data_IF_703932518231
#
_entry.id   IF_703932518231
#
_cell.length_a   1.000
_cell.length_b   1.000
_cell.length_c   1.000
_cell.angle_alpha   90.00
_cell.angle_beta   90.00
_cell.angle_gamma   90.00
#
_symmetry.space_group_name_H-M   'P 1'
#
loop_
_entity.id
_entity.type
_entity.pdbx_description
1 polymer ?
#
# COMPACT_ATOMS: atom_id res chain seq x y z
N UNK A 1 20.32 5.70 5.46
CA UNK A 1 19.57 5.27 6.25
C UNK A 1 18.51 5.53 7.24
N UNK A 2 17.44 5.97 6.48
CA UNK A 2 16.47 6.62 7.11
C UNK A 2 15.51 5.05 7.73
N UNK A 3 15.07 5.38 9.40
CA UNK A 3 14.16 4.18 10.22
C UNK A 3 13.43 5.08 10.77
N UNK A 4 12.10 4.13 10.89
CA UNK A 4 10.72 4.69 11.54
C UNK A 4 10.29 3.29 11.79
N UNK A 5 9.07 3.52 13.10
CA UNK A 5 8.38 2.41 13.37
C UNK A 5 6.91 3.08 13.63
N UNK A 6 6.00 2.60 13.18
CA UNK A 6 4.64 2.97 13.30
C UNK A 6 3.83 1.72 14.21
N UNK A 7 3.49 2.00 15.70
CA UNK A 7 2.64 0.87 15.95
C UNK A 7 1.16 0.84 16.22
N UNK A 8 0.86 -0.34 16.29
CA UNK A 8 -0.66 0.17 16.46
C UNK A 8 -1.28 -1.40 17.07
N UNK A 9 -1.52 -0.90 18.75
CA UNK A 9 -1.41 -2.39 19.42
C UNK A 9 0.05 -3.31 19.12
N UNK A 10 -0.42 -4.42 19.15
CA UNK A 10 0.59 -5.28 19.43
C UNK A 10 1.32 -5.34 17.83
N UNK A 11 1.11 -4.72 16.92
CA UNK A 11 1.66 -4.54 15.80
C UNK A 11 2.62 -3.56 15.29
N UNK A 12 3.87 -3.81 14.81
CA UNK A 12 4.47 -2.82 14.02
C UNK A 12 4.96 -2.82 12.49
N UNK A 13 4.94 -2.04 11.98
CA UNK A 13 5.28 -1.28 10.68
C UNK A 13 6.33 -0.72 11.23
N UNK A 14 7.57 -1.34 9.92
CA UNK A 14 8.66 -0.70 10.23
C UNK A 14 9.07 -0.30 9.02
N UNK A 15 9.55 0.78 8.61
CA UNK A 15 9.92 1.54 7.20
C UNK A 15 11.23 2.05 7.61
N UNK A 16 11.97 1.27 6.46
CA UNK A 16 13.49 2.04 5.94
C UNK A 16 14.04 2.36 4.86
N UNK A 17 15.02 3.34 4.55
CA UNK A 17 15.14 3.31 3.24
C UNK A 17 16.29 2.29 2.45
N UNK A 18 15.26 2.17 0.99
CA UNK A 18 16.21 1.06 0.41
C UNK A 18 17.26 1.52 -0.60
N UNK A 19 18.56 1.80 0.62
CA UNK A 19 19.97 2.52 0.43
C UNK A 19 20.74 2.06 -0.73
N UNK A 20 20.23 0.75 -1.61
CA UNK A 20 20.82 -0.12 -2.68
C UNK A 20 20.08 -0.12 -3.68
N UNK A 21 20.25 -0.63 -4.96
CA UNK A 21 19.36 -0.27 -6.36
C UNK A 21 18.39 -1.81 -6.29
N UNK A 22 17.73 -1.95 -5.29
CA UNK A 22 16.98 -3.43 -5.24
C UNK A 22 15.55 -3.30 -6.26
N UNK A 23 16.07 -4.31 -7.00
CA UNK A 23 15.05 -4.76 -8.38
C UNK A 23 13.66 -5.36 -7.53
N UNK A 24 12.60 -4.47 -7.45
CA UNK A 24 11.39 -5.15 -7.31
C UNK A 24 10.77 -5.90 -8.32
N UNK A 25 9.16 -6.98 -8.17
CA UNK A 25 8.80 -7.44 -8.74
C UNK A 25 8.08 -6.38 -9.62
N UNK A 26 8.03 -6.75 -10.78
CA UNK A 26 6.95 -5.49 -11.73
C UNK A 26 5.83 -5.85 -11.48
N UNK A 27 4.44 -4.48 -11.61
CA UNK A 27 3.03 -4.82 -11.49
C UNK A 27 2.66 -5.83 -12.96
N UNK A 28 2.53 -7.11 -12.28
CA UNK A 28 2.26 -8.50 -13.45
C UNK A 28 0.54 -7.86 -13.01
N UNK A 29 -0.17 -7.62 -14.14
CA UNK A 29 -1.82 -7.63 -14.06
C UNK A 29 -2.28 -6.65 -13.17
N UNK A 30 -2.89 -7.43 -11.92
CA UNK A 30 -3.18 -6.15 -10.53
C UNK A 30 -2.10 -6.06 -9.59
N UNK A 31 -0.78 -6.72 -9.70
CA UNK A 31 -0.10 -7.18 -8.44
C UNK A 31 1.56 -6.86 -8.67
N UNK A 32 2.25 -6.50 -7.66
CA UNK A 32 3.63 -6.73 -7.49
C UNK A 32 3.73 -8.08 -6.66
N UNK A 33 2.79 -8.46 -6.32
CA UNK A 33 3.18 -9.47 -5.68
C UNK A 33 3.41 -9.64 -4.00
N UNK A 34 4.02 -7.81 -3.62
CA UNK A 34 4.15 -7.80 -2.16
C UNK A 34 3.31 -6.25 -2.01
N UNK A 35 2.85 -6.45 -0.80
CA UNK A 35 1.93 -5.49 0.33
C UNK A 35 1.61 -5.54 1.41
N UNK A 36 1.36 -4.54 1.87
CA UNK A 36 0.57 -4.16 3.43
C UNK A 36 -1.01 -4.07 3.49
N UNK A 37 -1.44 -5.24 3.89
CA UNK A 37 -3.03 -5.22 3.78
C UNK A 37 -3.54 -4.42 5.03
N UNK A 38 -4.29 -3.23 4.63
CA UNK A 38 -5.03 -2.72 6.21
C UNK A 38 -5.99 -2.49 5.77
N UNK A 39 -6.45 -2.98 7.01
CA UNK A 39 -8.24 -2.38 7.50
C UNK A 39 -8.17 -1.09 7.77
N UNK A 40 -9.37 -0.08 7.26
CA UNK A 40 -9.68 1.24 7.44
C UNK A 40 -10.50 1.36 7.09
N UNK A 41 -11.27 2.02 8.24
CA UNK A 41 -12.89 2.54 8.07
C UNK A 41 -13.45 3.22 6.89
N UNK A 42 -12.37 4.00 6.31
CA UNK A 42 -12.94 4.81 5.28
C UNK A 42 -11.57 4.71 3.96
N UNK A 43 -12.15 3.81 3.05
CA UNK A 43 -11.03 3.03 1.95
C UNK A 43 -11.07 3.79 0.96
N UNK A 44 -12.09 4.69 0.92
CA UNK A 44 -12.06 6.19 -0.58
C UNK A 44 -10.63 6.67 0.10
N UNK A 45 -10.80 7.68 1.34
CA UNK A 45 -10.53 8.39 1.64
C UNK A 45 -8.83 8.44 1.97
N UNK A 46 -8.55 7.09 2.35
CA UNK A 46 -7.60 6.10 2.16
C UNK A 46 -6.60 6.28 0.92
N UNK A 47 -7.34 6.19 0.01
CA UNK A 47 -7.00 5.99 -1.31
C UNK A 47 -6.76 7.26 -1.69
N UNK A 48 -7.83 8.01 -1.74
CA UNK A 48 -7.53 9.36 -2.22
C UNK A 48 -5.87 10.05 -1.99
N UNK A 49 -5.78 10.16 -0.33
CA UNK A 49 -4.57 10.28 0.50
C UNK A 49 -3.71 9.60 0.04
N UNK A 50 -3.20 8.34 -0.47
CA UNK A 50 -2.56 7.68 -0.98
C UNK A 50 -1.82 8.01 -2.23
N UNK A 51 -3.22 8.16 -3.25
CA UNK A 51 -2.55 8.63 -4.23
C UNK A 51 -2.06 10.28 -4.99
N UNK A 52 -2.52 11.01 -3.42
CA UNK A 52 -2.47 12.25 -3.30
C UNK A 52 -0.85 12.51 -3.10
N UNK A 53 -0.17 11.63 -2.41
CA UNK A 53 1.44 11.69 -1.62
C UNK A 53 2.06 10.23 -3.22
N UNK A 54 1.77 10.23 -4.49
CA UNK A 54 2.23 9.55 -5.11
C UNK A 54 2.09 8.37 -5.42
N UNK A 55 1.18 7.73 -4.88
CA UNK A 55 1.31 6.17 -4.95
C UNK A 55 0.13 5.58 -6.37
N UNK A 56 0.53 4.53 -7.75
CA UNK A 56 -0.10 4.67 -8.34
C UNK A 56 -1.52 3.78 -8.40
N UNK A 57 -2.85 4.35 -8.75
CA UNK A 57 -3.85 3.86 -8.92
C UNK A 57 -3.75 2.13 -9.50
N UNK A 58 -4.16 1.05 -8.68
CA UNK A 58 -4.17 -0.11 -9.39
C UNK A 58 -5.93 -0.62 -9.68
N UNK A 59 -6.44 -0.61 -8.38
CA UNK A 59 -8.09 -0.73 -8.11
C UNK A 59 -8.41 0.66 -7.50
N UNK A 60 -9.13 1.20 -8.02
CA UNK A 60 -10.10 1.97 -7.36
C UNK A 60 -10.98 1.61 -6.69
N UNK A 61 -10.92 2.39 -5.29
CA UNK A 61 -12.31 2.17 -4.29
C UNK A 61 -13.51 1.49 -5.00
N UNK A 62 -13.62 -0.04 -4.80
CA UNK A 62 -14.41 -0.93 -5.32
C UNK A 62 -15.59 -1.98 -4.15
N UNK A 63 -16.69 -2.27 -4.28
CA UNK A 63 -17.73 -2.93 -3.67
C UNK A 63 -17.19 -4.25 -4.11
N UNK A 64 -17.27 -5.31 -2.77
CA UNK A 64 -16.29 -6.81 -2.90
C UNK A 64 -17.67 -7.36 -3.12
N UNK A 65 -17.88 -9.09 -3.56
CA UNK A 65 -18.74 -9.67 -3.22
C UNK A 65 -18.75 -10.13 -2.20
N UNK A 66 -18.29 -9.52 -1.20
CA UNK A 66 -18.14 -10.07 0.65
C UNK A 66 -18.65 -8.80 1.28
N UNK A 67 -19.36 -7.86 0.12
CA UNK A 67 -19.82 -6.57 1.17
C UNK A 67 -18.79 -5.66 1.96
N UNK A 68 -18.20 -6.13 1.84
CA UNK A 68 -16.50 -4.99 1.71
C UNK A 68 -15.93 -3.99 0.67
N UNK A 69 -15.67 -2.69 1.37
CA UNK A 69 -14.61 -2.06 0.32
C UNK A 69 -13.26 -2.33 0.52
N UNK A 70 -12.71 -1.86 -0.87
CA UNK A 70 -11.31 -2.20 -1.32
C UNK A 70 -10.76 -1.28 -2.49
N UNK A 71 -9.72 -1.16 -1.97
CA UNK A 71 -8.82 -0.40 -3.29
C UNK A 71 -7.64 -0.66 -3.27
N UNK A 72 -6.41 -0.90 -4.17
CA UNK A 72 -4.69 -1.00 -4.24
C UNK A 72 -4.27 0.02 -4.77
N UNK A 73 -3.01 0.23 -4.27
CA UNK A 73 -2.33 1.50 -4.46
C UNK A 73 -0.67 0.92 -4.23
N UNK A 74 0.18 0.57 -5.82
CA UNK A 74 1.46 0.61 -5.21
C UNK A 74 2.19 2.25 -4.52
N UNK A 75 3.00 2.06 -3.85
CA UNK A 75 4.03 3.28 -3.43
C UNK A 75 4.87 3.30 -4.44
N UNK A 76 5.40 4.85 -4.50
CA UNK A 76 6.57 4.81 -5.34
C UNK A 76 7.46 3.89 -5.46
N UNK A 77 8.04 3.37 -4.16
CA UNK A 77 8.51 2.15 -3.92
C UNK A 77 8.22 0.55 -4.65
N UNK A 78 7.08 0.87 -5.43
CA UNK A 78 6.43 -0.41 -5.76
C UNK A 78 5.73 -1.69 -4.39
N UNK A 79 5.76 -1.24 -3.37
CA UNK A 79 5.08 -1.45 -2.24
C UNK A 79 3.89 -1.64 -2.47
N UNK A 80 2.56 -1.99 -2.77
CA UNK A 80 1.07 -2.18 -2.64
C UNK A 80 0.32 -2.30 -0.50
#
# INVERSE_FOLDING_TARGET
MTHAEVRSGDVALTVSSNDADYQGPPLIGRSTGRGLYLRVDDVDGAFERAVAAGAEPVIAPENTPFHTRRARVPDPGGQE
#
